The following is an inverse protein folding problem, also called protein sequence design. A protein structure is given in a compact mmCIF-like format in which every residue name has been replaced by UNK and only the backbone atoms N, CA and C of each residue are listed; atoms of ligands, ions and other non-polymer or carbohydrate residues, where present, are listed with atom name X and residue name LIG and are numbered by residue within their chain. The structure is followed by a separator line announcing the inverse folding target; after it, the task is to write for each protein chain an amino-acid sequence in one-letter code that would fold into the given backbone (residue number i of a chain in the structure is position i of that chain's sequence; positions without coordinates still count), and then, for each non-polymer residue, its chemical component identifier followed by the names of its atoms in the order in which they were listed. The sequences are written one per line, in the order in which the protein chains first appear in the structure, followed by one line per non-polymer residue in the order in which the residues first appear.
data_IF_159534442006
#
_entry.id   IF_159534442006
#
_cell.length_a   1.000
_cell.length_b   1.000
_cell.length_c   1.000
_cell.angle_alpha   90.00
_cell.angle_beta   90.00
_cell.angle_gamma   90.00
#
_symmetry.space_group_name_H-M   'P 1'
#
loop_
_entity.id
_entity.type
_entity.pdbx_description
1 polymer ?
#
# COMPACT_ATOMS: atom_id res chain seq x y z
N UNK A 1 -0.41 -10.64 3.66
CA UNK A 1 0.64 -9.87 4.61
C UNK A 1 -0.28 -9.38 5.70
N UNK A 2 -1.19 -8.71 6.08
CA UNK A 2 -1.82 -8.45 7.36
C UNK A 2 -2.42 -9.32 7.87
N UNK A 3 -2.16 -10.77 7.52
CA UNK A 3 -3.22 -11.71 8.29
C UNK A 3 -2.05 -12.44 9.01
N UNK A 4 -0.36 -12.86 8.26
CA UNK A 4 0.86 -13.50 8.59
C UNK A 4 1.05 -12.20 10.32
N UNK A 5 0.73 -11.04 10.45
CA UNK A 5 1.03 -9.85 11.53
C UNK A 5 0.25 -10.27 12.20
N UNK A 6 -1.13 -10.25 11.96
CA UNK A 6 -2.14 -10.47 12.94
C UNK A 6 -1.95 -11.68 13.94
N UNK A 7 -1.14 -12.86 13.43
CA UNK A 7 -1.53 -14.48 13.69
C UNK A 7 -0.09 -14.16 14.38
N UNK A 8 1.23 -13.42 13.91
CA UNK A 8 2.58 -13.48 15.08
C UNK A 8 2.14 -12.16 16.59
N UNK A 9 2.15 -11.05 15.54
CA UNK A 9 1.78 -10.52 16.60
C UNK A 9 0.38 -9.85 17.32
N UNK A 10 -0.66 -10.56 17.38
CA UNK A 10 -2.03 -10.08 17.68
C UNK A 10 -2.83 -9.23 17.33
N UNK A 11 -1.54 -8.34 16.68
CA UNK A 11 -2.39 -6.84 16.02
C UNK A 11 -1.66 -6.33 14.92
N UNK A 12 -2.27 -5.37 14.65
CA UNK A 12 -2.02 -4.34 13.58
C UNK A 12 -2.17 -2.96 14.32
N UNK A 13 -1.14 -1.83 14.51
CA UNK A 13 -1.71 -0.51 14.90
C UNK A 13 -1.26 0.51 13.92
N UNK A 14 -0.06 0.16 13.25
CA UNK A 14 0.26 1.03 12.06
C UNK A 14 0.01 0.73 10.55
N UNK A 15 -0.31 1.47 9.95
CA UNK A 15 0.42 0.74 8.14
C UNK A 15 1.01 1.83 7.97
N UNK A 16 2.50 1.90 7.11
CA UNK A 16 2.92 2.82 6.31
C UNK A 16 3.15 2.33 4.50
N UNK A 17 2.47 2.95 3.86
CA UNK A 17 2.49 3.02 2.69
C UNK A 17 3.41 3.86 1.93
N UNK A 18 4.80 3.33 2.29
CA UNK A 18 6.08 3.65 1.54
C UNK A 18 6.76 3.03 0.79
N UNK A 19 6.50 2.49 0.06
CA UNK A 19 6.46 1.34 -1.17
C UNK A 19 6.71 2.22 -2.13
N UNK A 20 7.56 2.11 -2.91
CA UNK A 20 7.40 3.08 -4.42
C UNK A 20 9.17 2.69 -5.19
N UNK A 21 8.66 2.90 -6.62
CA UNK A 21 9.41 2.52 -7.57
C UNK A 21 9.58 3.87 -8.30
N UNK A 22 10.45 4.55 -9.36
CA UNK A 22 10.76 5.25 -9.97
C UNK A 22 11.41 4.80 -11.25
N UNK A 23 10.80 5.31 -12.51
CA UNK A 23 11.61 5.33 -13.63
C UNK A 23 11.65 6.72 -14.15
N UNK A 24 12.59 7.51 -14.42
CA UNK A 24 12.87 9.02 -14.76
C UNK A 24 13.43 8.56 -16.44
N UNK A 25 12.16 9.33 -16.72
CA UNK A 25 12.28 9.66 -18.23
C UNK A 25 11.96 11.05 -18.67
N UNK A 26 12.04 11.67 -19.90
CA UNK A 26 11.04 12.38 -20.41
C UNK A 26 9.60 12.07 -20.36
N UNK A 27 8.48 12.71 -20.45
CA UNK A 27 7.12 12.75 -20.26
C UNK A 27 6.79 12.25 -22.07
N UNK A 28 7.49 12.91 -22.50
CA UNK A 28 7.47 12.44 -23.65
C UNK A 28 7.28 10.76 -24.16
N UNK A 29 8.23 10.20 -23.45
CA UNK A 29 8.87 8.99 -23.81
C UNK A 29 8.11 8.27 -23.07
N UNK A 30 7.66 8.39 -21.98
CA UNK A 30 6.95 7.75 -21.04
C UNK A 30 6.17 6.69 -21.36
N UNK A 31 6.17 5.35 -21.66
CA UNK A 31 5.00 4.46 -22.28
C UNK A 31 4.00 4.64 -21.48
N UNK A 32 3.03 4.06 -21.53
CA UNK A 32 1.21 3.65 -20.74
C UNK A 32 2.04 2.13 -19.83
N UNK A 33 2.31 1.48 -19.97
CA UNK A 33 3.09 0.25 -19.65
C UNK A 33 4.21 0.75 -17.72
N UNK A 34 4.99 1.84 -18.46
CA UNK A 34 6.08 2.56 -17.29
C UNK A 34 4.73 2.79 -15.98
N UNK A 35 4.47 4.01 -16.99
CA UNK A 35 2.75 4.54 -15.95
C UNK A 35 2.37 3.82 -15.00
N UNK A 36 1.72 2.88 -15.37
CA UNK A 36 0.83 1.55 -14.90
C UNK A 36 1.52 0.82 -14.12
N UNK A 37 2.88 0.45 -14.52
CA UNK A 37 3.61 0.15 -13.40
C UNK A 37 4.09 0.59 -12.12
N UNK A 38 4.20 2.09 -12.47
CA UNK A 38 4.27 2.97 -11.53
C UNK A 38 2.76 2.93 -10.34
N UNK A 39 1.85 3.37 -10.60
CA UNK A 39 0.79 3.38 -10.51
C UNK A 39 0.30 2.14 -9.76
N UNK A 40 0.66 1.12 -10.25
CA UNK A 40 0.34 -0.69 -9.54
C UNK A 40 0.95 -0.32 -8.26
N UNK A 41 2.42 0.04 -8.06
CA UNK A 41 2.70 0.23 -6.56
C UNK A 41 2.40 1.45 -5.76
N UNK A 42 2.61 2.46 -6.38
CA UNK A 42 2.36 3.46 -5.68
C UNK A 42 0.66 3.74 -5.07
N UNK A 43 0.12 3.49 -5.88
CA UNK A 43 -1.63 4.05 -5.75
C UNK A 43 -2.23 2.12 -5.88
N UNK A 44 -2.26 1.89 -6.56
CA UNK A 44 -2.81 0.35 -6.46
C UNK A 44 -2.51 -0.66 -5.01
N UNK A 45 -1.19 -0.78 -4.97
CA UNK A 45 -0.71 -1.37 -3.97
C UNK A 45 -0.68 -0.69 -2.40
N UNK A 46 -0.38 0.82 -2.65
CA UNK A 46 -1.61 1.50 -0.88
C UNK A 46 -3.14 1.53 -0.61
N UNK A 47 -3.83 1.53 -1.78
CA UNK A 47 -4.96 1.00 -1.88
C UNK A 47 -5.58 -0.47 -1.20
N UNK A 48 -4.86 -1.13 -1.77
CA UNK A 48 -4.75 -2.41 -1.24
C UNK A 48 -4.33 -3.10 -0.29
N UNK A 49 -3.42 -2.67 0.74
CA UNK A 49 -2.76 -2.69 1.87
C UNK A 49 -3.36 -1.83 2.59
N UNK A 50 -4.00 -0.64 2.44
CA UNK A 50 -4.99 0.16 3.30
C UNK A 50 -6.41 -0.54 3.48
N UNK A 51 -6.96 -0.95 2.45
CA UNK A 51 -8.22 -1.55 2.71
C UNK A 51 -8.29 -2.70 3.71
N UNK A 52 -7.11 -3.77 3.53
CA UNK A 52 -6.88 -5.06 4.57
C UNK A 52 -6.74 -4.22 5.99
N UNK A 53 -5.87 -3.55 5.68
CA UNK A 53 -5.78 -3.04 7.04
C UNK A 53 -6.77 -2.26 8.63
N UNK A 54 -7.63 -1.28 7.33
CA UNK A 54 -8.92 -0.85 7.50
C UNK A 54 -10.13 -1.54 8.10
N UNK A 55 -9.95 -2.92 7.60
CA UNK A 55 -10.91 -3.75 7.82
C UNK A 55 -10.98 -4.60 9.56
N UNK A 56 -9.24 -4.71 9.44
CA UNK A 56 -8.72 -4.52 10.57
C UNK A 56 -8.92 -3.70 12.35
N UNK A 57 -8.76 -2.83 11.59
CA UNK A 57 -8.58 -1.66 12.83
C UNK A 57 -10.16 -0.94 12.80
N UNK A 58 -10.70 -0.97 12.00
CA UNK A 58 -12.42 -0.36 12.08
C UNK A 58 -12.90 -1.34 12.85
N UNK A 59 -13.21 -2.88 13.47
CA UNK A 59 -13.02 -3.15 14.25
C UNK A 59 -12.78 -3.40 16.27
N UNK A 60 -11.76 -2.96 15.73
CA UNK A 60 -10.89 -2.28 17.21
C UNK A 60 -11.25 -0.71 17.13
N UNK A 61 -11.80 0.10 16.41
CA UNK A 61 -12.07 1.29 16.15
C UNK A 61 -10.60 2.00 16.80
N UNK A 62 -9.59 1.77 16.16
CA UNK A 62 -7.89 2.22 16.51
C UNK A 62 -7.74 2.11 15.31
N UNK A 63 -6.36 2.71 15.12
CA UNK A 63 -5.37 2.35 13.99
C UNK A 63 -4.93 3.75 13.35
N UNK A 64 -3.92 3.55 12.73
CA UNK A 64 -3.72 4.74 11.82
C UNK A 64 -3.00 4.07 10.49
N UNK A 65 -3.25 4.89 9.04
CA UNK A 65 -2.65 4.63 7.84
C UNK A 65 -1.60 5.56 7.40
N UNK A 66 -0.54 5.31 7.09
CA UNK A 66 0.82 6.69 6.97
C UNK A 66 0.87 6.56 4.75
#
# INVERSE_FOLDING_TARGET
MTSGVLATLGRLDVLVNNAGIQKPQPITDMTVEDWDRMMAVHLRGAFLCSREAARHMMTRRAGRII
#
